data_IF_826202518656
#
_entry.id   IF_826202518656
#
_cell.length_a   1.000
_cell.length_b   1.000
_cell.length_c   1.000
_cell.angle_alpha   90.00
_cell.angle_beta   90.00
_cell.angle_gamma   90.00
#
_symmetry.space_group_name_H-M   'P 1'
#
loop_
_entity.id
_entity.type
_entity.pdbx_description
1 polymer ?
#
# COMPACT_ATOMS: atom_id res chain seq x y z
N UNK A 1 54.56 -24.90 15.30
CA UNK A 1 55.72 -24.59 15.77
C UNK A 1 56.06 -22.93 15.70
N UNK A 2 55.77 -21.78 16.73
CA UNK A 2 56.13 -21.20 17.58
C UNK A 2 57.50 -19.95 16.39
N UNK A 3 56.70 -18.87 17.53
CA UNK A 3 57.85 -17.68 17.53
C UNK A 3 57.44 -16.54 16.74
N UNK A 4 56.33 -15.11 17.36
CA UNK A 4 56.74 -13.86 17.56
C UNK A 4 58.08 -13.29 17.62
N UNK A 5 58.08 -12.04 17.55
CA UNK A 5 57.30 -10.87 17.79
C UNK A 5 58.11 -9.30 17.20
N UNK A 6 57.22 -8.96 17.68
CA UNK A 6 57.32 -7.36 17.51
C UNK A 6 58.38 -7.04 18.27
N UNK A 7 59.35 -5.96 18.01
CA UNK A 7 60.18 -4.74 19.00
C UNK A 7 58.88 -3.90 18.65
N UNK A 8 58.78 -2.62 18.91
CA UNK A 8 59.18 -2.69 20.38
C UNK A 8 59.43 -1.28 20.94
N UNK A 9 58.91 -0.79 22.33
CA UNK A 9 59.41 0.39 23.07
C UNK A 9 58.51 1.99 22.84
N UNK A 10 57.98 2.59 23.27
CA UNK A 10 58.33 3.17 24.80
C UNK A 10 57.29 4.23 24.84
N UNK A 11 56.00 4.02 25.86
CA UNK A 11 56.09 4.20 27.41
C UNK A 11 55.90 5.84 27.38
N UNK A 12 55.47 6.83 28.31
CA UNK A 12 55.13 6.46 29.80
C UNK A 12 54.52 6.83 30.54
N UNK A 13 53.32 6.67 31.49
CA UNK A 13 53.01 5.42 32.73
C UNK A 13 52.25 5.91 33.79
N UNK A 14 51.59 5.14 33.93
CA UNK A 14 50.74 4.94 35.84
C UNK A 14 50.45 5.89 36.86
N UNK A 15 49.60 5.43 37.70
CA UNK A 15 49.28 4.37 38.34
C UNK A 15 48.19 4.29 39.21
N UNK A 16 47.44 3.28 39.62
CA UNK A 16 46.68 2.69 40.54
C UNK A 16 45.04 3.45 40.72
N UNK A 17 44.51 3.14 41.27
CA UNK A 17 44.57 1.47 42.19
C UNK A 17 43.16 1.16 43.09
N UNK A 18 42.11 0.17 43.10
CA UNK A 18 40.90 -0.25 44.22
C UNK A 18 40.40 0.76 44.97
N UNK A 19 39.03 0.88 45.17
CA UNK A 19 38.28 0.40 46.47
C UNK A 19 36.78 0.92 45.68
N UNK A 20 35.82 -0.06 46.29
CA UNK A 20 34.33 -0.34 45.95
C UNK A 20 33.38 0.99 46.31
N UNK A 21 32.43 1.56 45.70
CA UNK A 21 31.02 1.96 46.64
C UNK A 21 31.05 3.43 47.14
N UNK A 22 29.96 3.66 46.58
CA UNK A 22 28.69 3.74 47.43
C UNK A 22 27.60 3.87 46.47
N UNK A 23 26.62 3.63 47.05
CA UNK A 23 25.00 3.80 46.25
C UNK A 23 24.69 5.41 46.11
N UNK A 24 24.54 5.89 44.81
CA UNK A 24 23.88 7.39 44.88
C UNK A 24 22.18 6.99 44.15
N UNK A 25 21.88 7.34 44.61
CA UNK A 25 20.15 7.70 44.73
C UNK A 25 20.16 8.37 42.97
N UNK A 26 19.24 7.65 42.23
CA UNK A 26 19.12 8.33 40.54
C UNK A 26 18.01 9.71 41.28
N UNK A 27 18.74 11.00 40.42
CA UNK A 27 18.52 12.43 40.84
C UNK A 27 16.88 12.33 40.08
N UNK A 28 15.69 12.76 40.75
CA UNK A 28 14.43 13.09 40.07
C UNK A 28 14.77 14.13 39.98
N UNK A 29 15.03 14.62 38.74
CA UNK A 29 14.88 15.86 37.88
C UNK A 29 14.98 16.04 36.63
N UNK A 30 15.10 15.06 35.56
CA UNK A 30 15.39 15.31 34.25
C UNK A 30 14.07 15.59 33.41
N UNK A 31 12.86 15.76 34.16
CA UNK A 31 12.03 15.45 33.33
C UNK A 31 10.77 16.09 33.41
N UNK A 32 11.07 17.85 33.12
CA UNK A 32 10.79 19.10 33.43
C UNK A 32 10.47 19.72 32.46
N UNK A 33 11.25 19.64 30.57
CA UNK A 33 11.82 20.32 29.75
C UNK A 33 12.48 20.12 28.82
N UNK A 34 11.71 18.65 28.48
CA UNK A 34 12.03 18.02 27.11
C UNK A 34 11.30 18.92 25.78
N UNK A 35 11.33 19.99 25.30
CA UNK A 35 11.16 20.36 24.32
C UNK A 35 10.92 19.71 23.06
N UNK A 36 9.69 19.74 22.04
CA UNK A 36 9.09 19.17 20.71
C UNK A 36 10.80 19.74 20.09
N UNK A 37 11.10 18.88 18.75
CA UNK A 37 12.27 19.90 17.79
C UNK A 37 11.14 20.62 17.00
N UNK A 38 11.15 22.05 16.88
CA UNK A 38 10.26 22.65 16.10
C UNK A 38 10.88 22.07 14.59
N UNK A 39 11.81 21.89 13.91
CA UNK A 39 12.45 21.63 12.76
C UNK A 39 11.67 20.13 12.58
N UNK A 40 11.72 19.38 13.10
CA UNK A 40 10.64 17.88 13.10
C UNK A 40 9.21 18.39 12.93
N UNK A 41 8.63 18.76 13.63
CA UNK A 41 7.22 19.03 14.08
C UNK A 41 6.83 19.98 12.20
N UNK A 42 7.99 20.62 11.86
CA UNK A 42 7.81 21.59 10.71
C UNK A 42 8.12 20.46 9.32
N UNK A 43 8.64 19.35 9.52
CA UNK A 43 8.76 18.34 8.36
C UNK A 43 10.55 18.50 8.23
N UNK A 44 11.49 19.40 8.86
CA UNK A 44 12.33 19.43 8.08
C UNK A 44 13.68 19.26 8.78
N UNK A 45 13.32 18.46 9.94
CA UNK A 45 14.75 18.41 10.96
C UNK A 45 15.66 17.14 10.56
N UNK A 46 16.81 17.39 10.13
CA UNK A 46 17.62 16.73 9.65
C UNK A 46 19.18 16.10 10.19
N UNK A 47 19.07 16.30 11.47
CA UNK A 47 20.02 15.65 12.17
C UNK A 47 19.96 14.71 13.03
N UNK A 48 21.02 13.74 13.01
CA UNK A 48 20.78 12.40 13.78
C UNK A 48 22.14 12.24 14.65
N UNK A 49 22.18 11.94 16.18
CA UNK A 49 20.75 11.81 16.82
C UNK A 49 20.44 13.74 17.13
N UNK A 50 19.11 13.81 17.03
CA UNK A 50 18.39 15.19 17.37
C UNK A 50 18.52 15.13 18.74
N UNK A 51 18.96 16.60 19.10
CA UNK A 51 18.79 16.89 20.84
C UNK A 51 17.40 17.44 20.94
N UNK A 52 16.19 17.05 20.56
CA UNK A 52 14.92 17.48 20.88
C UNK A 52 14.20 16.05 20.76
N UNK A 53 12.85 15.96 20.93
CA UNK A 53 11.77 15.14 21.00
C UNK A 53 11.34 15.17 19.48
N UNK A 54 11.21 14.03 18.56
CA UNK A 54 10.60 13.59 17.31
C UNK A 54 9.28 13.05 17.85
N UNK A 55 8.60 13.91 18.71
CA UNK A 55 6.74 13.14 19.08
C UNK A 55 6.17 14.72 19.61
N UNK A 56 4.93 14.83 19.24
CA UNK A 56 3.81 15.13 19.97
C UNK A 56 4.02 15.20 21.72
N UNK A 57 4.04 16.08 22.48
CA UNK A 57 3.84 16.13 24.15
C UNK A 57 2.41 16.01 24.44
N UNK A 58 1.66 14.61 25.45
CA UNK A 58 0.86 15.00 25.35
C UNK A 58 0.07 16.44 26.32
N UNK A 59 -0.98 16.69 25.91
CA UNK A 59 -1.86 17.87 26.59
C UNK A 59 -1.60 17.64 27.99
N UNK A 60 -1.68 19.00 28.10
CA UNK A 60 -1.84 18.84 29.87
C UNK A 60 -3.17 18.53 30.51
N UNK A 61 -2.97 17.78 31.84
CA UNK A 61 -4.22 17.09 32.22
C UNK A 61 -4.99 18.57 32.86
N UNK A 62 -6.44 18.40 32.20
CA UNK A 62 -7.40 19.37 32.55
C UNK A 62 -7.56 19.31 34.44
N UNK A 63 -8.01 20.58 35.00
CA UNK A 63 -7.90 20.73 36.22
C UNK A 63 -9.50 19.89 36.68
N UNK A 64 -9.20 19.23 37.57
CA UNK A 64 -10.18 18.24 38.68
C UNK A 64 -11.43 19.44 39.57
N UNK A 65 -12.01 19.52 38.75
CA UNK A 65 -13.27 19.68 40.15
C UNK A 65 -14.41 18.89 40.32
N UNK A 66 -14.44 19.42 41.42
CA UNK A 66 -14.77 17.94 42.43
C UNK A 66 -16.60 18.01 42.12
N UNK A 67 -17.06 17.10 42.40
CA UNK A 67 -18.49 16.53 42.57
C UNK A 67 -19.44 18.00 43.20
N UNK A 68 -20.81 17.05 42.74
CA UNK A 68 -21.90 16.86 43.28
C UNK A 68 -23.20 16.18 42.29
N UNK A 69 -23.67 15.08 43.59
CA UNK A 69 -24.59 14.42 42.99
C UNK A 69 -26.26 15.00 43.39
N UNK A 70 -27.51 14.44 42.12
CA UNK A 70 -28.41 13.97 42.93
C UNK A 70 -29.32 13.82 41.40
N UNK A 71 -29.85 12.33 41.98
CA UNK A 71 -30.81 11.48 41.36
C UNK A 71 -32.13 12.36 41.41
N UNK A 72 -32.40 11.79 40.43
CA UNK A 72 -34.42 11.57 40.58
C UNK A 72 -34.90 11.45 39.29
N UNK A 73 -35.90 10.09 39.03
CA UNK A 73 -36.61 9.52 38.09
C UNK A 73 -37.72 10.34 38.68
N UNK A 74 -38.81 10.29 37.56
CA UNK A 74 -40.23 11.10 37.26
C UNK A 74 -41.07 10.73 36.03
N UNK A 75 -42.06 9.82 36.55
CA UNK A 75 -42.77 9.05 35.02
C UNK A 75 -44.14 10.38 35.12
N UNK A 76 -44.85 10.49 33.69
CA UNK A 76 -45.83 11.43 33.77
C UNK A 76 -46.52 12.04 32.62
N UNK A 77 -47.35 10.82 31.80
CA UNK A 77 -48.13 10.95 30.87
C UNK A 77 -49.36 12.52 30.84
N UNK A 78 -49.77 12.37 29.57
CA UNK A 78 -51.21 13.26 29.08
C UNK A 78 -51.24 15.05 29.11
N UNK A 79 -51.69 15.02 28.13
CA UNK A 79 -53.10 15.10 27.73
C UNK A 79 -53.07 15.95 25.99
N UNK A 80 -54.14 15.60 25.39
CA UNK A 80 -54.93 16.16 24.22
C UNK A 80 -54.99 17.08 23.66
N UNK A 81 -56.22 17.35 22.68
CA UNK A 81 -57.10 17.02 21.90
C UNK A 81 -57.27 17.45 20.77
N UNK A 82 -57.70 17.22 19.24
CA UNK A 82 -58.74 16.91 18.82
C UNK A 82 -58.37 17.09 16.95
N UNK A 83 -59.35 16.45 15.95
CA UNK A 83 -59.94 15.72 16.10
C UNK A 83 -60.38 16.05 14.28
N UNK A 84 -61.39 14.14 14.12
CA UNK A 84 -61.98 14.02 13.35
C UNK A 84 -61.79 14.06 11.67
N UNK A 85 -61.92 13.59 10.95
CA UNK A 85 -62.58 11.95 10.58
C UNK A 85 -63.27 12.12 9.00
N UNK A 86 -62.83 10.49 8.96
CA UNK A 86 -63.57 9.85 7.95
C UNK A 86 -63.46 9.98 6.52
N UNK A 87 -63.78 9.19 5.15
CA UNK A 87 -63.84 9.39 3.93
C UNK A 87 -63.26 8.42 3.33
N UNK A 88 -63.55 7.52 2.75
CA UNK A 88 -62.58 6.80 1.59
C UNK A 88 -63.20 6.56 -0.01
N UNK A 89 -62.37 6.27 -0.85
CA UNK A 89 -62.43 6.06 -2.11
C UNK A 89 -61.25 5.30 -2.74
N UNK A 90 -61.47 4.78 -3.80
CA UNK A 90 -60.22 3.71 -4.42
C UNK A 90 -59.88 4.47 -5.57
N UNK A 91 -58.71 3.51 -6.53
CA UNK A 91 -57.35 3.90 -6.73
C UNK A 91 -57.40 4.19 -8.54
N UNK A 92 -56.20 4.85 -7.93
CA UNK A 92 -55.83 5.45 -9.70
C UNK A 92 -54.25 4.90 -9.81
N UNK A 93 -54.06 4.78 -11.21
CA UNK A 93 -52.62 4.63 -11.58
C UNK A 93 -51.69 6.29 -12.02
N UNK A 94 -50.54 5.96 -11.98
CA UNK A 94 -49.92 6.53 -13.10
C UNK A 94 -48.60 6.53 -12.95
N UNK A 95 -47.78 5.75 -13.51
CA UNK A 95 -45.92 5.74 -13.19
C UNK A 95 -45.53 6.78 -13.84
N UNK A 96 -44.20 7.37 -13.00
CA UNK A 96 -43.18 7.84 -13.91
C UNK A 96 -42.02 7.13 -14.08
N UNK A 97 -41.16 6.84 -15.35
CA UNK A 97 -39.79 6.41 -15.48
C UNK A 97 -39.03 8.06 -15.61
N UNK A 98 -37.87 7.25 -15.38
CA UNK A 98 -36.38 7.65 -15.97
C UNK A 98 -36.19 9.13 -16.19
N UNK A 99 -35.41 9.68 -15.54
CA UNK A 99 -34.92 11.18 -16.26
C UNK A 99 -32.80 10.50 -16.00
N UNK A 100 -32.37 10.64 -17.06
CA UNK A 100 -31.87 11.47 -18.33
C UNK A 100 -31.17 12.78 -17.79
N UNK A 101 -29.85 12.88 -17.39
CA UNK A 101 -28.74 13.85 -17.80
C UNK A 101 -28.76 15.05 -17.92
N UNK A 102 -28.36 16.46 -17.41
CA UNK A 102 -28.58 17.63 -18.20
C UNK A 102 -27.41 18.09 -19.05
N UNK A 103 -28.04 18.28 -20.26
CA UNK A 103 -26.98 19.10 -21.39
C UNK A 103 -26.41 20.26 -21.06
N UNK A 104 -25.64 20.97 -21.74
CA UNK A 104 -24.37 21.55 -21.97
C UNK A 104 -25.48 22.97 -22.58
N UNK A 105 -25.01 23.82 -21.93
CA UNK A 105 -25.42 25.30 -22.41
C UNK A 105 -24.38 26.53 -22.59
N UNK A 106 -24.11 27.04 -23.95
CA UNK A 106 -23.18 27.51 -23.94
C UNK A 106 -23.19 29.36 -24.22
N UNK A 107 -22.79 30.52 -23.77
CA UNK A 107 -22.91 31.24 -23.34
C UNK A 107 -21.41 32.09 -23.60
N UNK A 108 -21.55 32.39 -24.99
CA UNK A 108 -20.45 33.27 -25.45
C UNK A 108 -20.28 34.71 -24.96
N UNK A 109 -19.04 35.03 -24.44
CA UNK A 109 -18.91 36.62 -23.67
C UNK A 109 -18.07 37.29 -24.41
N UNK A 110 -17.93 38.20 -25.09
CA UNK A 110 -16.62 38.56 -25.56
C UNK A 110 -16.13 39.83 -24.28
N UNK A 111 -15.20 39.60 -23.74
CA UNK A 111 -14.67 40.93 -23.05
C UNK A 111 -13.08 41.09 -23.78
N UNK A 112 -12.63 41.69 -24.36
CA UNK A 112 -11.38 42.37 -24.92
C UNK A 112 -10.53 43.03 -23.59
N UNK A 113 -9.59 42.54 -23.19
CA UNK A 113 -9.29 43.33 -22.14
C UNK A 113 -7.41 42.97 -21.63
N UNK A 114 -6.44 43.55 -22.26
CA UNK A 114 -5.01 43.05 -21.97
C UNK A 114 -4.86 42.75 -20.73
N UNK A 115 -3.75 41.83 -20.36
CA UNK A 115 -3.70 41.32 -19.09
C UNK A 115 -2.83 40.14 -19.01
N UNK A 116 -1.69 40.49 -18.68
CA UNK A 116 -0.57 38.83 -18.65
C UNK A 116 -1.37 37.76 -18.03
N UNK A 117 -2.22 37.09 -18.66
CA UNK A 117 -2.84 35.49 -18.53
C UNK A 117 -1.46 34.83 -17.97
N UNK A 118 -1.69 34.79 -16.18
CA UNK A 118 -1.51 33.64 -15.87
C UNK A 118 -2.33 32.01 -16.93
N UNK A 119 -1.36 31.57 -17.23
CA UNK A 119 -1.30 29.84 -18.18
C UNK A 119 -2.77 29.50 -17.11
N UNK A 120 -3.92 28.85 -17.47
CA UNK A 120 -5.10 27.80 -17.14
C UNK A 120 -4.66 27.38 -16.28
N UNK A 121 -4.78 26.56 -15.23
CA UNK A 121 -4.39 25.85 -14.59
C UNK A 121 -5.06 24.74 -15.33
N UNK A 122 -3.76 23.67 -15.34
CA UNK A 122 -4.45 22.71 -16.19
C UNK A 122 -5.20 21.46 -14.98
N UNK A 123 -6.24 20.73 -15.82
CA UNK A 123 -7.16 20.18 -14.73
C UNK A 123 -6.29 18.91 -14.92
N UNK A 124 -6.04 18.57 -13.49
CA UNK A 124 -5.61 17.01 -13.14
C UNK A 124 -6.42 16.25 -13.60
N UNK A 125 -6.61 16.06 -15.37
CA UNK A 125 -7.46 14.80 -15.83
C UNK A 125 -7.09 15.02 -17.16
N UNK A 126 -7.00 13.81 -17.48
CA UNK A 126 -6.13 13.48 -19.12
C UNK A 126 -7.12 14.02 -20.25
N UNK A 127 -6.84 14.18 -21.11
CA UNK A 127 -7.43 14.64 -21.92
C UNK A 127 -8.16 13.81 -22.91
N UNK A 128 -8.89 13.35 -23.33
CA UNK A 128 -9.73 12.42 -23.83
C UNK A 128 -9.18 12.67 -25.11
N UNK A 129 -9.35 13.08 -25.91
CA UNK A 129 -9.17 13.53 -27.21
C UNK A 129 -7.36 13.36 -27.27
N UNK A 130 -6.71 13.45 -26.35
CA UNK A 130 -5.52 13.63 -26.51
C UNK A 130 -4.34 12.18 -26.69
N UNK A 131 -5.36 11.36 -25.62
CA UNK A 131 -5.49 9.57 -25.86
C UNK A 131 -5.46 9.20 -27.32
N UNK A 132 -6.57 9.71 -27.31
CA UNK A 132 -6.76 9.22 -29.08
C UNK A 132 -6.20 9.49 -30.19
N UNK A 133 -5.14 10.54 -30.10
CA UNK A 133 -4.17 11.53 -31.10
C UNK A 133 -4.81 12.36 -31.64
N UNK A 134 -6.08 13.21 -31.18
CA UNK A 134 -7.35 13.57 -31.28
C UNK A 134 -6.95 15.25 -31.45
N UNK A 135 -6.37 15.83 -29.92
CA UNK A 135 -6.59 16.58 -29.48
C UNK A 135 -5.98 17.67 -30.48
N UNK A 136 -6.88 18.79 -30.92
CA UNK A 136 -6.54 19.84 -32.07
C UNK A 136 -5.59 21.35 -30.96
N UNK A 137 -6.01 21.13 -29.31
CA UNK A 137 -5.72 21.88 -28.52
C UNK A 137 -4.11 22.01 -28.23
N UNK A 138 -3.21 20.98 -28.37
CA UNK A 138 -2.16 20.91 -28.01
C UNK A 138 -1.39 21.10 -26.70
N UNK A 139 -0.49 21.90 -26.68
CA UNK A 139 -0.16 22.48 -25.38
C UNK A 139 -1.10 23.07 -24.43
N UNK A 140 -1.81 24.28 -25.57
CA UNK A 140 -3.09 25.08 -24.82
C UNK A 140 -4.17 23.97 -24.17
N UNK A 141 -4.41 22.79 -24.22
CA UNK A 141 -5.36 21.94 -23.58
C UNK A 141 -5.40 22.53 -22.20
N UNK A 142 -6.80 22.85 -21.95
CA UNK A 142 -7.01 22.41 -20.48
C UNK A 142 -6.98 21.31 -20.05
N UNK A 143 -7.00 20.20 -20.52
CA UNK A 143 -6.08 18.78 -20.04
C UNK A 143 -5.42 18.40 -19.85
N UNK A 144 -4.96 17.83 -18.93
CA UNK A 144 -3.39 16.99 -19.15
C UNK A 144 -3.29 16.23 -20.91
N UNK A 145 -2.07 16.49 -20.93
CA UNK A 145 -1.28 15.38 -22.30
C UNK A 145 -0.29 14.57 -21.65
N UNK A 146 -0.50 13.83 -20.59
CA UNK A 146 0.56 13.44 -19.76
C UNK A 146 -0.29 12.00 -18.67
N UNK A 147 0.47 10.81 -18.58
CA UNK A 147 -0.31 10.23 -17.85
C UNK A 147 0.12 10.06 -16.17
N UNK A 148 1.04 10.86 -16.22
CA UNK A 148 1.59 11.21 -14.46
C UNK A 148 1.35 13.38 -14.34
N UNK A 149 2.22 12.93 -12.95
CA UNK A 149 1.97 14.92 -12.60
C UNK A 149 3.43 14.16 -11.61
N UNK A 150 3.62 14.99 -11.89
CA UNK A 150 5.31 15.12 -11.20
C UNK A 150 6.87 14.78 -12.47
N UNK A 151 7.51 15.61 -12.19
CA UNK A 151 9.05 15.05 -12.92
C UNK A 151 9.98 13.85 -12.69
N UNK A 152 9.70 13.02 -11.84
CA UNK A 152 10.38 11.81 -10.93
C UNK A 152 10.83 10.83 -12.09
N UNK A 153 9.34 10.57 -12.86
CA UNK A 153 9.17 9.13 -13.46
C UNK A 153 8.72 9.71 -14.49
N UNK A 154 8.89 9.20 -15.63
CA UNK A 154 8.30 8.80 -17.40
C UNK A 154 7.49 7.60 -17.51
N UNK A 155 6.27 7.59 -18.23
CA UNK A 155 5.94 6.25 -18.96
C UNK A 155 6.82 6.02 -19.95
N UNK A 156 7.54 4.64 -20.08
CA UNK A 156 8.57 4.11 -21.62
C UNK A 156 7.05 3.82 -22.22
N UNK A 157 6.39 2.89 -21.47
CA UNK A 157 5.73 1.79 -22.69
C UNK A 157 4.52 1.88 -22.11
N UNK A 158 3.76 1.68 -23.06
CA UNK A 158 1.85 0.80 -22.62
C UNK A 158 2.09 -1.07 -23.39
N UNK A 159 1.62 -1.66 -22.33
CA UNK A 159 1.26 -3.60 -23.16
C UNK A 159 0.40 -3.53 -22.91
N UNK A 160 -0.37 -3.96 -24.14
CA UNK A 160 -1.66 -4.08 -24.67
C UNK A 160 -2.06 -5.42 -24.72
N UNK A 161 -3.40 -6.06 -24.76
CA UNK A 161 -3.62 -7.26 -24.75
C UNK A 161 -4.78 -7.80 -23.28
N UNK A 162 -4.58 -7.60 -21.99
CA UNK A 162 -5.38 -8.44 -21.53
C UNK A 162 -7.01 -7.59 -21.37
N UNK A 163 -7.87 -8.26 -21.99
CA UNK A 163 -9.46 -7.14 -21.48
C UNK A 163 -10.11 -7.49 -20.38
N UNK A 164 -9.12 -7.58 -19.14
CA UNK A 164 -9.89 -7.27 -17.62
C UNK A 164 -8.63 -6.79 -16.70
N UNK A 165 -9.30 -6.84 -15.62
CA UNK A 165 -8.08 -5.91 -14.80
C UNK A 165 -6.84 -7.30 -14.85
N UNK A 166 -5.36 -6.33 -14.83
CA UNK A 166 -4.70 -7.08 -14.34
C UNK A 166 -4.84 -7.17 -12.63
N UNK A 167 -4.53 -8.59 -12.06
CA UNK A 167 -4.46 -8.60 -10.69
C UNK A 167 -2.64 -9.03 -10.36
N UNK A 168 -1.86 -9.45 -11.26
CA UNK A 168 -0.62 -9.74 -11.00
C UNK A 168 0.65 -9.66 -11.43
N UNK A 169 1.61 -8.89 -11.15
CA UNK A 169 2.54 -8.38 -12.27
C UNK A 169 3.98 -9.38 -11.89
N UNK A 170 4.53 -10.06 -12.07
CA UNK A 170 5.95 -10.92 -11.82
C UNK A 170 6.89 -11.12 -13.08
N UNK A 171 8.22 -10.44 -12.44
CA UNK A 171 9.68 -10.80 -13.38
C UNK A 171 10.32 -12.03 -12.56
N UNK A 172 10.46 -12.92 -12.74
CA UNK A 172 11.14 -14.11 -12.41
C UNK A 172 12.44 -13.87 -12.94
N UNK A 173 12.66 -14.00 -14.30
CA UNK A 173 13.78 -13.97 -14.79
C UNK A 173 14.75 -12.84 -15.71
N UNK A 174 13.60 -11.73 -15.32
CA UNK A 174 14.05 -10.55 -15.70
C UNK A 174 13.99 -9.85 -17.53
N UNK A 175 14.18 -11.39 -18.15
CA UNK A 175 14.40 -11.26 -20.23
C UNK A 175 12.60 -11.44 -19.87
N UNK A 176 11.71 -11.49 -19.29
CA UNK A 176 10.65 -11.77 -19.46
C UNK A 176 9.47 -11.29 -18.22
N UNK A 177 8.11 -11.05 -18.41
CA UNK A 177 7.71 -10.32 -17.34
C UNK A 177 6.38 -11.33 -18.02
N UNK A 178 6.06 -10.57 -16.64
CA UNK A 178 3.74 -12.43 -16.96
C UNK A 178 3.19 -11.45 -15.99
N UNK A 179 2.16 -11.75 -16.72
CA UNK A 179 1.01 -10.66 -16.13
C UNK A 179 -0.19 -11.44 -15.97
N UNK A 180 -0.85 -11.28 -14.68
CA UNK A 180 -2.08 -11.92 -14.88
C UNK A 180 -3.41 -11.47 -14.73
N UNK A 181 -4.49 -12.00 -15.52
CA UNK A 181 -5.47 -10.93 -15.24
C UNK A 181 -6.97 -11.39 -14.93
N UNK A 182 -7.43 -11.24 -14.70
CA UNK A 182 -9.45 -11.86 -14.64
C UNK A 182 -9.95 -12.11 -15.75
N UNK A 183 -9.24 -12.06 -16.94
CA UNK A 183 -9.67 -12.54 -18.25
C UNK A 183 -9.20 -14.12 -18.64
N UNK A 184 -8.82 -14.50 -17.45
CA UNK A 184 -8.40 -15.94 -17.13
C UNK A 184 -6.94 -16.33 -18.31
N UNK A 185 -6.33 -15.23 -18.10
CA UNK A 185 -4.90 -15.31 -19.09
C UNK A 185 -3.50 -15.06 -18.04
N UNK A 186 -2.62 -15.70 -18.41
CA UNK A 186 -1.16 -14.99 -17.98
C UNK A 186 -0.62 -14.63 -19.43
N UNK A 187 -0.50 -13.76 -19.05
CA UNK A 187 0.41 -13.10 -20.18
C UNK A 187 2.42 -12.82 -19.96
N UNK A 188 2.82 -13.70 -21.17
CA UNK A 188 5.03 -13.86 -21.09
C UNK A 188 4.64 -12.39 -22.22
N UNK A 189 5.35 -11.60 -21.29
CA UNK A 189 6.01 -10.35 -22.61
C UNK A 189 7.75 -10.40 -22.15
N UNK A 190 8.22 -10.12 -23.93
CA UNK A 190 9.82 -10.34 -24.20
C UNK A 190 10.06 -8.30 -23.38
N UNK A 191 10.81 -8.27 -22.66
CA UNK A 191 11.09 -7.45 -22.12
C UNK A 191 12.15 -5.97 -22.77
N UNK A 192 12.54 -6.64 -23.74
CA UNK A 192 13.56 -5.67 -24.94
C UNK A 192 12.66 -5.67 -25.94
N UNK A 193 11.61 -5.92 -26.35
CA UNK A 193 10.73 -5.89 -27.35
C UNK A 193 9.24 -5.15 -27.20
N UNK A 194 9.26 -5.29 -25.96
CA UNK A 194 7.60 -5.45 -25.00
C UNK A 194 6.37 -6.36 -26.07
N UNK A 195 6.73 -7.08 -26.58
CA UNK A 195 5.76 -7.83 -27.23
C UNK A 195 5.58 -8.74 -26.50
N UNK A 196 4.36 -9.20 -26.77
CA UNK A 196 3.35 -10.15 -26.04
C UNK A 196 4.22 -11.35 -26.84
N UNK A 197 4.74 -12.47 -25.93
CA UNK A 197 5.38 -13.53 -26.46
C UNK A 197 4.18 -15.07 -26.63
N UNK A 198 3.33 -14.62 -25.42
CA UNK A 198 2.62 -15.82 -25.01
C UNK A 198 1.51 -15.31 -24.17
N UNK A 199 -0.12 -16.15 -24.69
CA UNK A 199 -1.05 -15.82 -23.57
C UNK A 199 -1.69 -17.00 -23.31
N UNK A 200 -1.40 -17.63 -21.78
CA UNK A 200 -2.21 -19.25 -21.52
C UNK A 200 -3.01 -18.62 -20.97
N UNK A 201 -4.19 -19.90 -21.08
CA UNK A 201 -5.37 -19.20 -20.63
C UNK A 201 -5.25 -20.33 -19.52
N UNK A 202 -5.84 -20.22 -17.94
CA UNK A 202 -5.53 -20.83 -16.71
C UNK A 202 -7.06 -21.81 -16.58
N UNK A 203 -8.21 -20.77 -17.22
CA UNK A 203 -9.10 -21.49 -17.16
C UNK A 203 -10.25 -21.24 -15.79
N UNK A 204 -9.69 -19.95 -15.24
CA UNK A 204 -10.52 -19.24 -14.10
C UNK A 204 -9.68 -18.02 -14.08
N UNK A 205 -10.57 -17.44 -13.13
CA UNK A 205 -9.85 -15.55 -13.04
C UNK A 205 -8.59 -15.57 -12.23
N UNK A 206 -7.83 -15.04 -12.32
CA UNK A 206 -6.36 -14.41 -11.54
C UNK A 206 -6.73 -13.95 -11.17
N UNK A 207 -6.17 -14.33 -9.31
CA UNK A 207 -6.44 -13.19 -8.24
C UNK A 207 -5.62 -12.96 -7.57
N UNK A 208 -3.84 -13.52 -7.69
CA UNK A 208 -3.12 -12.92 -7.35
C UNK A 208 -2.12 -13.69 -8.41
N UNK A 209 -0.10 -13.27 -8.16
CA UNK A 209 0.73 -14.04 -8.87
C UNK A 209 2.32 -12.96 -8.37
N UNK A 210 2.63 -13.97 -8.00
CA UNK A 210 4.26 -13.90 -7.53
C UNK A 210 5.58 -14.54 -8.24
N UNK A 211 6.49 -14.14 -7.70
CA UNK A 211 7.91 -15.09 -8.38
C UNK A 211 8.37 -15.39 -7.76
N UNK A 212 9.34 -16.33 -6.79
CA UNK A 212 10.18 -16.49 -5.76
C UNK A 212 11.07 -17.34 -7.04
N UNK A 213 12.49 -17.24 -6.99
CA UNK A 213 13.77 -17.67 -7.46
C UNK A 213 12.81 -18.03 -9.51
N UNK A 214 12.81 -19.49 -9.75
CA UNK A 214 12.47 -19.88 -10.78
C UNK A 214 11.38 -20.23 -10.85
N UNK A 215 10.07 -19.76 -9.47
CA UNK A 215 8.91 -20.33 -9.81
C UNK A 215 7.90 -19.16 -9.82
N UNK A 216 6.92 -19.26 -10.76
CA UNK A 216 6.13 -18.17 -10.40
C UNK A 216 4.73 -19.04 -10.26
N UNK A 217 4.20 -18.02 -9.09
CA UNK A 217 3.12 -19.36 -8.25
C UNK A 217 1.50 -18.09 -8.82
N UNK A 218 0.27 -18.41 -9.19
CA UNK A 218 -0.70 -18.06 -9.76
C UNK A 218 -1.35 -18.68 -8.89
N UNK A 219 -2.65 -17.32 -8.03
CA UNK A 219 -3.50 -17.83 -6.95
C UNK A 219 -5.02 -17.77 -8.33
N UNK A 220 -5.34 -18.93 -8.24
CA UNK A 220 -6.81 -19.21 -8.84
C UNK A 220 -7.79 -19.64 -8.09
N UNK A 221 -9.47 -19.31 -8.76
CA UNK A 221 -10.37 -20.52 -7.67
C UNK A 221 -10.28 -21.71 -7.19
N UNK A 222 -10.30 -22.01 -6.26
CA UNK A 222 -9.90 -23.50 -5.09
C UNK A 222 -8.51 -24.00 -5.46
N UNK A 223 -7.52 -23.09 -6.35
CA UNK A 223 -6.24 -23.85 -5.92
C UNK A 223 -4.78 -22.81 -6.26
N UNK A 224 -3.47 -23.07 -6.22
CA UNK A 224 -2.38 -22.07 -6.68
C UNK A 224 -1.98 -23.22 -7.78
N UNK A 225 -1.61 -22.17 -8.87
CA UNK A 225 -0.83 -23.29 -9.53
C UNK A 225 0.50 -22.69 -9.77
N UNK A 226 1.64 -23.65 -9.76
CA UNK A 226 2.94 -23.06 -9.88
C UNK A 226 3.60 -23.43 -10.64
N UNK A 227 4.24 -22.46 -11.76
CA UNK A 227 5.13 -22.86 -12.88
C UNK A 227 6.31 -22.90 -12.62
N UNK A 228 7.46 -23.63 -13.11
CA UNK A 228 8.88 -23.17 -13.19
C UNK A 228 9.44 -23.10 -14.39
N UNK A 229 10.03 -21.70 -14.60
CA UNK A 229 10.32 -21.56 -16.16
C UNK A 229 11.71 -21.77 -16.57
N UNK A 230 12.21 -22.51 -15.93
CA UNK A 230 13.78 -22.94 -16.17
C UNK A 230 13.30 -24.48 -16.62
N UNK A 231 13.14 -25.35 -15.77
CA UNK A 231 12.41 -26.79 -15.73
C UNK A 231 11.38 -27.11 -17.41
N UNK A 232 10.07 -25.91 -17.40
CA UNK A 232 9.11 -25.79 -17.81
C UNK A 232 8.53 -26.98 -17.43
N UNK A 233 8.27 -27.18 -16.10
CA UNK A 233 7.18 -27.65 -15.22
C UNK A 233 6.08 -27.21 -14.75
N UNK A 234 4.96 -27.43 -14.75
CA UNK A 234 3.88 -27.29 -13.44
C UNK A 234 2.88 -28.27 -12.47
N UNK A 235 2.87 -27.42 -11.82
CA UNK A 235 1.73 -28.57 -10.80
C UNK A 235 0.73 -27.04 -10.17
N UNK A 236 -0.29 -28.28 -9.59
CA UNK A 236 -1.58 -27.96 -8.84
C UNK A 236 -1.48 -27.98 -7.84
N UNK A 237 -1.39 -26.80 -6.93
CA UNK A 237 -1.63 -27.44 -5.15
C UNK A 237 -3.22 -26.84 -4.73
N UNK A 238 -3.42 -28.15 -4.51
CA UNK A 238 -5.01 -27.93 -4.22
C UNK A 238 -5.18 -27.58 -2.66
N UNK A 239 -6.34 -27.62 -1.75
CA UNK A 239 -6.77 -27.18 -1.00
C UNK A 239 -7.22 -25.93 -0.70
N UNK A 240 -6.88 -24.23 -1.27
CA UNK A 240 -7.76 -23.46 -0.97
C UNK A 240 -9.08 -23.47 -1.32
N UNK A 241 -9.79 -22.71 -0.78
CA UNK A 241 -11.66 -22.59 -1.12
C UNK A 241 -11.94 -21.50 -1.16
N UNK A 242 -12.63 -21.23 -2.42
CA UNK A 242 -12.35 -20.05 -3.45
C UNK A 242 -11.54 -18.91 -4.01
N UNK A 243 -11.85 -17.84 -4.24
CA UNK A 243 -10.83 -17.43 -4.29
C UNK A 243 -9.22 -17.17 -3.97
N UNK A 244 -7.97 -17.67 -4.39
CA UNK A 244 -6.80 -17.18 -3.46
C UNK A 244 -6.73 -15.51 -4.36
N UNK A 245 -6.45 -14.90 -2.80
CA UNK A 245 -6.21 -13.39 -3.04
C UNK A 245 -4.86 -12.69 -3.24
N UNK A 246 -4.39 -13.84 -2.33
CA UNK A 246 -2.79 -13.29 -2.11
C UNK A 246 -2.03 -14.31 -2.05
N UNK A 247 -0.52 -14.40 -2.14
CA UNK A 247 -0.01 -14.77 -2.73
C UNK A 247 1.94 -14.38 -1.38
N UNK A 248 2.84 -15.29 -1.11
CA UNK A 248 3.44 -15.00 0.06
C UNK A 248 4.55 -15.73 0.00
N UNK A 249 5.92 -15.29 -0.08
CA UNK A 249 6.66 -16.73 0.49
C UNK A 249 7.69 -16.12 1.98
N UNK A 250 7.75 -17.09 2.41
CA UNK A 250 8.76 -16.51 3.75
C UNK A 250 9.14 -18.01 4.66
N UNK A 251 9.99 -18.20 5.27
CA UNK A 251 10.91 -18.87 5.84
C UNK A 251 10.57 -20.59 5.03
N UNK A 252 11.02 -20.71 3.74
CA UNK A 252 10.94 -21.45 2.81
C UNK A 252 9.53 -22.08 2.33
N UNK A 253 8.48 -21.11 2.79
CA UNK A 253 7.22 -21.53 2.86
C UNK A 253 6.56 -20.83 1.81
N UNK A 254 5.25 -21.01 0.82
CA UNK A 254 4.59 -20.57 0.08
C UNK A 254 3.04 -20.39 1.10
N UNK A 255 2.76 -19.25 1.13
CA UNK A 255 1.21 -19.14 1.78
C UNK A 255 0.38 -18.36 0.66
N UNK A 256 -0.85 -18.94 0.98
CA UNK A 256 -2.13 -18.54 -0.11
C UNK A 256 -3.08 -17.99 1.11
N UNK A 257 -3.40 -16.48 0.73
CA UNK A 257 -4.82 -16.11 1.78
C UNK A 257 -6.37 -16.35 0.46
N UNK A 258 -7.29 -16.76 1.28
CA UNK A 258 -8.09 -17.49 0.51
C UNK A 258 -9.58 -16.54 0.73
N UNK A 259 -10.65 -16.81 -0.02
CA UNK A 259 -12.04 -16.28 0.33
C UNK A 259 -12.52 -16.49 1.33
N UNK A 260 -12.46 -17.60 1.77
CA UNK A 260 -12.79 -18.45 2.78
C UNK A 260 -12.38 -17.58 4.43
N UNK A 261 -11.23 -16.90 4.32
CA UNK A 261 -10.50 -16.57 5.37
C UNK A 261 -9.63 -17.13 5.79
N UNK A 262 -9.09 -18.57 5.45
CA UNK A 262 -8.11 -19.45 5.75
C UNK A 262 -6.73 -18.88 5.04
N UNK A 263 -5.72 -19.12 5.37
CA UNK A 263 -4.02 -19.12 5.13
C UNK A 263 -3.57 -20.43 5.06
N UNK A 264 -3.11 -21.12 3.74
CA UNK A 264 -2.75 -22.27 3.62
C UNK A 264 -1.05 -22.34 3.49
N UNK A 265 -0.13 -23.21 3.88
CA UNK A 265 1.07 -22.82 3.36
C UNK A 265 1.62 -24.34 3.08
N UNK A 266 2.30 -24.17 1.97
CA UNK A 266 2.82 -25.21 1.60
C UNK A 266 4.43 -25.49 1.50
N UNK A 267 5.26 -26.36 1.70
CA UNK A 267 6.46 -26.60 1.89
C UNK A 267 7.69 -27.04 0.52
N UNK A 268 8.45 -26.70 -0.24
CA UNK A 268 9.11 -27.50 -1.50
C UNK A 268 9.79 -28.47 -1.00
N UNK A 269 9.73 -30.17 -1.76
CA UNK A 269 10.42 -31.13 -1.06
C UNK A 269 11.19 -31.04 -2.55
N UNK A 270 13.01 -30.84 -2.56
CA UNK A 270 13.22 -31.18 -3.40
C UNK A 270 13.34 -32.66 -3.85
N UNK A 271 13.28 -33.49 -2.65
CA UNK A 271 13.55 -34.95 -3.10
C UNK A 271 12.89 -35.59 -3.77
N UNK A 272 10.90 -34.80 -3.89
CA UNK A 272 10.02 -35.49 -4.58
C UNK A 272 9.47 -34.65 -5.77
N UNK A 273 10.31 -33.15 -5.59
CA UNK A 273 10.05 -32.08 -6.54
C UNK A 273 8.59 -31.35 -6.67
N UNK A 274 7.82 -31.57 -5.60
CA UNK A 274 6.80 -31.17 -5.12
C UNK A 274 6.70 -30.12 -4.00
N UNK A 275 5.29 -29.31 -3.90
CA UNK A 275 5.04 -28.58 -2.94
C UNK A 275 3.97 -29.55 -1.94
N UNK A 276 4.49 -29.64 -0.84
CA UNK A 276 3.75 -30.69 0.49
C UNK A 276 3.09 -29.77 1.08
N UNK A 277 1.91 -30.45 1.27
CA UNK A 277 0.97 -29.33 2.55
C UNK A 277 1.79 -29.29 3.84
N UNK A 278 1.98 -27.80 4.52
CA UNK A 278 2.92 -27.55 5.71
C UNK A 278 1.66 -27.30 6.81
N UNK A 279 0.89 -26.42 6.55
CA UNK A 279 -0.05 -25.79 7.82
C UNK A 279 -1.44 -25.06 7.05
N UNK A 280 -2.33 -24.83 7.92
CA UNK A 280 -3.23 -24.24 7.70
C UNK A 280 -3.70 -22.99 8.31
N UNK A 281 -3.25 -21.70 8.63
CA UNK A 281 -3.55 -20.58 9.28
C UNK A 281 -5.27 -20.45 9.23
N UNK A 282 -5.97 -20.42 10.66
CA UNK A 282 -7.07 -19.93 10.67
C UNK A 282 -7.59 -18.82 11.90
N UNK A 283 -8.49 -17.95 11.41
CA UNK A 283 -8.91 -16.63 12.46
C UNK A 283 -9.13 -15.59 11.60
N UNK A 284 -9.17 -15.39 10.40
CA UNK A 284 -10.08 -14.67 9.60
C UNK A 284 -11.26 -15.08 9.56
N UNK A 285 -12.82 -13.81 9.49
CA UNK A 285 -13.88 -14.21 9.53
C UNK A 285 -14.11 -14.50 8.21
N UNK A 286 -13.48 -13.24 7.57
CA UNK A 286 -13.49 -13.17 5.80
C UNK A 286 -12.25 -13.31 4.42
N UNK A 287 -12.19 -13.27 3.34
CA UNK A 287 -11.53 -13.25 2.68
C UNK A 287 -9.96 -12.73 3.40
N UNK A 288 -8.67 -13.74 3.16
CA UNK A 288 -7.26 -12.72 2.93
C UNK A 288 -7.05 -12.48 1.78
N UNK A 289 -6.88 -10.88 1.76
CA UNK A 289 -7.11 -10.12 0.27
C UNK A 289 -5.16 -9.60 0.47
N UNK A 290 -4.57 -9.46 1.30
CA UNK A 290 -3.02 -8.95 1.03
C UNK A 290 -2.40 -9.84 2.18
N UNK A 291 -1.42 -10.19 2.55
CA UNK A 291 0.09 -10.79 3.17
C UNK A 291 1.11 -10.16 2.57
N UNK A 292 1.78 -9.82 3.77
CA UNK A 292 3.29 -9.77 3.44
C UNK A 292 4.26 -10.55 4.78
N UNK A 293 5.12 -10.47 4.41
CA UNK A 293 6.72 -11.18 5.10
C UNK A 293 7.42 -10.13 5.72
N UNK A 294 7.36 -9.78 7.06
CA UNK A 294 8.52 -8.92 7.23
C UNK A 294 9.04 -8.82 8.69
N UNK A 295 10.03 -8.42 9.65
CA UNK A 295 10.67 -8.86 10.75
C UNK A 295 10.42 -9.89 11.25
N UNK A 296 10.75 -10.90 10.61
CA UNK A 296 10.57 -12.60 11.36
C UNK A 296 8.83 -12.76 11.55
N UNK A 297 7.77 -12.10 10.96
CA UNK A 297 6.04 -12.47 10.95
C UNK A 297 6.13 -12.12 9.54
N UNK A 298 4.94 -12.52 9.46
CA UNK A 298 3.50 -13.30 8.34
C UNK A 298 2.66 -12.13 8.90
N UNK A 299 1.98 -10.87 8.01
CA UNK A 299 1.30 -10.20 8.32
C UNK A 299 0.26 -10.73 6.95
N UNK A 300 -1.27 -10.77 7.76
CA UNK A 300 -2.40 -10.94 6.79
C UNK A 300 -3.31 -9.38 7.13
N UNK A 301 -4.05 -8.89 6.01
CA UNK A 301 -5.14 -7.95 6.24
C UNK A 301 -6.25 -8.77 4.95
N UNK A 302 -7.50 -8.63 5.69
CA UNK A 302 -8.58 -9.45 5.32
C UNK A 302 -10.01 -8.20 5.04
N UNK A 303 -10.48 -8.53 4.67
CA UNK A 303 -12.29 -8.36 4.57
C UNK A 303 -13.11 -8.49 5.64
N UNK A 304 -12.60 -8.55 6.70
CA UNK A 304 -12.68 -8.48 8.33
C UNK A 304 -12.20 -7.09 9.16
N UNK A 305 -11.69 -6.53 8.53
CA UNK A 305 -11.35 -5.19 8.60
C UNK A 305 -9.99 -5.11 9.62
N UNK A 306 -9.41 -6.66 9.89
CA UNK A 306 -8.67 -6.87 10.67
C UNK A 306 -7.31 -7.01 9.97
N UNK A 307 -5.63 -6.74 10.60
CA UNK A 307 -4.60 -7.26 10.43
C UNK A 307 -4.19 -8.88 11.31
N UNK A 308 -3.98 -9.81 11.00
CA UNK A 308 -3.73 -10.96 12.05
C UNK A 308 -2.04 -11.07 12.03
N UNK A 309 -1.10 -10.58 12.84
CA UNK A 309 0.30 -11.09 12.94
C UNK A 309 0.37 -12.18 13.28
N UNK A 310 1.59 -13.12 12.49
CA UNK A 310 1.54 -14.42 12.62
C UNK A 310 3.07 -14.69 13.02
N UNK A 311 3.60 -14.96 13.97
CA UNK A 311 4.93 -15.96 14.27
C UNK A 311 5.13 -16.66 12.93
N UNK A 312 6.32 -16.78 11.98
CA UNK A 312 6.66 -17.56 10.99
C UNK A 312 7.28 -18.57 11.09
N UNK A 313 7.99 -19.10 12.37
CA UNK A 313 8.51 -19.92 12.58
C UNK A 313 7.58 -21.16 13.43
N UNK A 314 6.20 -20.17 14.03
CA UNK A 314 5.60 -21.30 15.11
C UNK A 314 4.06 -21.14 14.27
N UNK A 315 3.93 -20.29 13.39
CA UNK A 315 1.81 -19.84 12.80
C UNK A 315 1.39 -19.72 13.70
N UNK A 316 1.95 -19.04 14.99
CA UNK A 316 0.63 -18.82 15.70
C UNK A 316 0.44 -17.45 15.61
N UNK A 317 -0.85 -17.10 15.60
CA UNK A 317 -0.87 -16.23 15.64
C UNK A 317 -0.71 -14.97 17.29
N UNK A 318 -0.12 -14.03 16.56
CA UNK A 318 0.90 -13.46 18.24
C UNK A 318 -0.33 -11.96 18.05
N UNK A 319 -0.69 -11.25 17.46
CA UNK A 319 -1.70 -10.32 17.47
C UNK A 319 -2.89 -10.10 16.56
N UNK A 320 -3.69 -9.55 16.80
CA UNK A 320 -4.93 -9.00 15.90
C UNK A 320 -4.84 -7.52 16.37
N UNK A 321 -4.83 -6.72 14.97
CA UNK A 321 -5.06 -5.34 14.95
C UNK A 321 -6.13 -5.02 14.45
N UNK A 322 -6.94 -4.02 15.02
CA UNK A 322 -8.67 -3.73 14.30
C UNK A 322 -8.83 -2.46 14.40
N UNK A 323 -7.83 -1.42 13.90
CA UNK A 323 -7.95 -0.12 14.06
C UNK A 323 -8.70 0.15 12.70
N UNK A 324 -8.68 -0.45 11.96
CA UNK A 324 -9.12 0.12 10.47
C UNK A 324 -10.77 -0.33 10.60
N UNK A 325 -11.14 0.65 9.91
CA UNK A 325 -12.93 1.04 10.04
C UNK A 325 -13.18 0.03 8.53
N UNK A 326 -12.79 -0.51 7.86
CA UNK A 326 -13.13 -1.00 6.06
C UNK A 326 -12.24 -2.14 6.12
N UNK A 327 -12.18 -2.87 5.24
CA UNK A 327 -11.49 -4.02 4.53
C UNK A 327 -9.93 -3.18 4.48
N UNK A 328 -8.81 -3.95 5.34
CA UNK A 328 -8.07 -3.91 4.89
C UNK A 328 -7.33 -4.34 3.59
N UNK A 329 -6.43 -3.41 2.38
CA UNK A 329 -6.43 -3.80 1.20
C UNK A 329 -5.44 -3.97 0.66
N UNK A 330 -4.13 -3.77 1.15
CA UNK A 330 -2.89 -4.08 1.49
C UNK A 330 -2.16 -3.75 2.65
N UNK A 331 -1.04 -4.67 2.79
CA UNK A 331 0.15 -4.52 4.11
C UNK A 331 1.03 -4.43 3.49
N UNK A 332 2.67 -3.81 3.83
CA UNK A 332 3.83 -4.33 3.77
C UNK A 332 5.06 -3.59 5.06
N UNK A 333 5.81 -3.99 4.97
CA UNK A 333 7.04 -3.65 5.73
C UNK A 333 7.82 -2.57 5.39
N UNK A 334 8.16 -1.47 6.11
CA UNK A 334 9.31 -0.48 5.68
C UNK A 334 9.93 -0.53 6.60
N UNK A 335 10.95 -0.59 6.42
CA UNK A 335 12.04 -0.78 7.57
C UNK A 335 11.41 -1.58 9.01
N UNK A 336 11.58 -0.94 10.13
CA UNK A 336 10.55 -1.60 11.20
C UNK A 336 9.27 -1.59 11.42
N UNK A 337 8.89 -0.70 10.03
CA UNK A 337 7.23 -0.51 10.78
C UNK A 337 6.54 -1.29 9.46
N UNK A 338 5.13 -1.32 10.04
CA UNK A 338 4.33 -2.18 8.84
C UNK A 338 3.73 -0.66 8.53
N UNK A 339 3.09 -0.73 7.11
CA UNK A 339 1.99 0.20 6.64
C UNK A 339 0.93 -0.74 6.93
N UNK A 340 -0.28 -0.32 6.74
CA UNK A 340 -1.37 -0.87 6.38
C UNK A 340 -2.43 0.33 5.30
N UNK A 341 -2.88 -0.11 4.30
CA UNK A 341 -4.03 0.39 3.80
C UNK A 341 -5.21 0.14 3.67
N UNK A 342 -6.42 0.47 3.71
CA UNK A 342 -8.01 -0.03 3.89
C UNK A 342 -8.58 1.19 3.09
N UNK A 343 -10.19 0.35 2.37
CA UNK A 343 -10.95 1.30 2.16
C UNK A 343 -11.89 2.30 3.19
N UNK A 344 -10.95 2.38 4.11
CA UNK A 344 -11.17 3.16 5.28
C UNK A 344 -10.65 4.64 5.05
N UNK A 345 -10.01 4.81 3.82
CA UNK A 345 -9.41 5.70 3.32
C UNK A 345 -8.40 6.22 4.26
N UNK A 346 -7.70 5.51 5.23
CA UNK A 346 -6.67 5.47 5.89
C UNK A 346 -5.77 4.39 5.41
N UNK A 347 -3.71 5.38 5.49
CA UNK A 347 -2.59 4.15 5.43
C UNK A 347 -2.52 4.36 7.24
N UNK A 348 -2.01 3.38 8.06
CA UNK A 348 -1.78 3.07 9.47
C UNK A 348 -0.53 3.00 9.00
N UNK A 349 0.53 3.52 10.10
CA UNK A 349 1.73 3.25 10.15
C UNK A 349 1.57 2.24 11.69
N UNK A 350 2.22 1.11 11.95
CA UNK A 350 2.55 0.42 12.78
C UNK A 350 3.89 0.23 13.19
N UNK A 351 4.58 0.36 15.14
CA UNK A 351 5.25 0.37 15.16
C UNK A 351 5.76 0.01 16.24
N UNK A 352 6.57 -1.44 16.77
CA UNK A 352 6.57 -2.28 17.82
C UNK A 352 6.82 -1.18 19.04
N UNK A 353 5.86 -1.19 20.14
CA UNK A 353 6.15 -0.77 21.60
C UNK A 353 7.39 -2.11 22.01
N UNK A 354 8.23 -1.23 23.52
CA UNK A 354 9.09 -1.90 24.20
C UNK A 354 8.32 -3.45 24.65
N UNK A 355 7.00 -3.76 24.71
CA UNK A 355 6.50 -5.39 25.21
C UNK A 355 6.42 -6.06 23.90
N UNK A 356 6.58 -5.71 22.46
CA UNK A 356 6.84 -5.90 21.36
C UNK A 356 5.10 -6.01 20.46
N UNK A 357 4.27 -5.47 21.18
CA UNK A 357 3.10 -5.18 20.33
C UNK A 357 2.69 -3.92 19.02
N UNK A 358 2.92 -4.59 18.17
CA UNK A 358 2.39 -3.25 17.12
C UNK A 358 1.32 -2.25 17.42
N UNK A 359 1.49 -1.06 17.20
CA UNK A 359 0.66 0.23 17.58
C UNK A 359 0.96 0.97 16.68
N UNK A 360 -0.51 1.50 15.87
CA UNK A 360 -0.70 2.77 15.27
C UNK A 360 0.01 3.89 15.41
N UNK A 361 1.10 4.10 15.09
CA UNK A 361 2.39 5.84 15.36
C UNK A 361 1.58 7.15 14.34
N UNK A 362 1.21 6.61 13.61
CA UNK A 362 1.06 7.19 12.58
C UNK A 362 -0.29 6.94 11.99
N UNK A 363 -0.83 8.03 11.49
CA UNK A 363 -2.60 7.57 10.53
C UNK A 363 -2.13 9.00 9.31
N UNK A 364 -1.99 8.60 8.20
CA UNK A 364 -1.97 8.93 6.63
C UNK A 364 -3.49 9.07 5.92
N UNK A 365 -3.78 10.07 6.18
CA UNK A 365 -5.90 10.13 5.69
C UNK A 365 -5.61 10.46 3.84
N UNK A 366 -6.40 10.00 3.04
CA UNK A 366 -6.63 10.32 1.53
C UNK A 366 -8.43 10.52 1.63
N UNK A 367 -8.67 11.04 0.45
CA UNK A 367 -9.96 11.17 -0.14
C UNK A 367 -10.66 10.05 -0.52
N UNK A 368 -10.00 9.06 -0.68
CA UNK A 368 -10.18 8.41 -1.22
C UNK A 368 -9.92 6.73 -1.15
N UNK A 369 -10.85 5.58 -1.14
CA UNK A 369 -10.50 4.09 -0.56
C UNK A 369 -8.98 3.83 -0.76
N UNK A 370 -8.30 3.20 -0.40
CA UNK A 370 -6.78 2.67 -0.95
C UNK A 370 -7.25 1.21 -1.14
N UNK A 371 -6.44 1.08 -2.35
CA UNK A 371 -6.21 -0.70 -2.87
C UNK A 371 -5.00 -1.47 -3.03
N UNK A 372 -4.15 -0.46 -3.08
CA UNK A 372 -2.65 -1.22 -2.96
C UNK A 372 -1.38 -0.47 -2.80
N UNK A 373 -0.53 -0.60 -2.25
CA UNK A 373 0.89 0.14 -1.92
C UNK A 373 1.89 -0.33 -2.32
N UNK A 374 2.71 -0.08 -2.68
CA UNK A 374 4.28 -0.59 -3.11
C UNK A 374 5.39 0.23 -2.95
N UNK A 375 6.25 -0.36 -1.60
CA UNK A 375 7.67 0.46 -1.31
C UNK A 375 8.44 0.28 -2.55
N UNK A 376 9.32 1.02 -2.70
CA UNK A 376 10.37 0.60 -3.72
C UNK A 376 11.45 2.14 -3.58
N UNK A 377 12.55 2.24 -4.10
CA UNK A 377 13.35 3.26 -4.00
C UNK A 377 13.09 3.73 -5.55
N UNK A 378 13.63 5.00 -5.36
CA UNK A 378 13.59 6.10 -6.58
C UNK A 378 15.07 6.04 -7.42
N UNK A 379 14.98 6.75 -8.40
CA UNK A 379 16.64 6.51 -8.86
C UNK A 379 17.75 6.99 -8.29
N UNK A 380 17.26 7.37 -7.18
CA UNK A 380 18.93 8.12 -6.02
C UNK A 380 18.84 7.37 -4.95
N UNK A 381 18.06 6.20 -5.30
CA UNK A 381 17.89 5.17 -3.91
C UNK A 381 16.93 6.03 -2.44
N UNK A 382 16.14 6.97 -2.92
CA UNK A 382 15.29 7.33 -2.20
C UNK A 382 13.86 7.12 -1.43
N UNK A 383 13.09 6.39 -0.49
CA UNK A 383 12.29 6.05 -0.20
C UNK A 383 11.26 6.18 -0.91
N UNK A 384 10.33 5.19 -1.67
CA UNK A 384 8.76 6.15 -2.13
C UNK A 384 8.09 4.44 -1.71
N UNK A 385 7.02 5.58 -1.20
CA UNK A 385 5.40 4.47 -1.58
C UNK A 385 4.70 5.02 -2.59
N UNK A 386 4.27 3.92 -3.22
CA UNK A 386 3.34 4.29 -4.07
C UNK A 386 1.64 3.92 -3.10
N UNK A 387 0.71 4.49 -3.70
CA UNK A 387 -0.98 3.89 -3.46
C UNK A 387 -1.64 4.35 -3.80
N UNK A 388 -2.42 4.03 -4.19
CA UNK A 388 -2.82 3.11 -5.72
C UNK A 388 -4.80 3.74 -5.05
N UNK A 389 -5.63 4.24 -5.38
CA UNK A 389 -6.92 4.85 -4.76
C UNK A 389 -8.16 4.13 -5.28
N UNK A 390 -8.86 4.26 -5.21
CA UNK A 390 -10.49 4.32 -6.34
C UNK A 390 -10.91 5.41 -7.15
N UNK A 391 -9.97 6.05 -7.02
CA UNK A 391 -10.43 7.78 -7.99
C UNK A 391 -9.68 7.43 -8.82
N UNK A 392 -8.82 6.20 -9.38
CA UNK A 392 -8.18 5.88 -10.67
C UNK A 392 -6.85 6.95 -10.72
N UNK A 393 -6.15 7.06 -9.41
CA UNK A 393 -5.34 7.44 -9.33
C UNK A 393 -4.24 6.69 -9.08
N UNK A 394 -2.44 6.90 -8.89
CA UNK A 394 -1.60 6.13 -7.75
C UNK A 394 -1.03 7.50 -7.23
N UNK A 395 -1.03 7.64 -5.90
CA UNK A 395 -0.35 8.55 -5.45
C UNK A 395 1.05 8.35 -4.88
N UNK A 396 2.05 9.45 -5.53
CA UNK A 396 3.43 8.65 -4.46
C UNK A 396 3.91 9.51 -4.00
N UNK A 397 4.59 9.12 -2.66
CA UNK A 397 4.97 10.14 -1.10
C UNK A 397 6.44 9.41 -1.58
N UNK A 398 6.93 10.38 -0.47
CA UNK A 398 8.59 10.19 0.00
C UNK A 398 8.20 9.93 1.46
N UNK A 399 9.26 9.14 1.58
CA UNK A 399 9.22 8.25 2.76
C UNK A 399 10.14 8.57 3.47
N UNK A 400 10.41 8.97 5.18
CA UNK A 400 9.23 8.89 6.02
C UNK A 400 7.96 9.80 6.13
N UNK A 401 8.48 10.50 5.34
CA UNK A 401 7.78 12.20 5.67
C UNK A 401 6.37 12.25 5.05
N UNK A 402 5.64 11.24 4.47
CA UNK A 402 4.58 11.43 3.25
C UNK A 402 3.87 12.72 2.66
N UNK A 403 5.34 12.90 2.46
CA UNK A 403 4.68 14.45 1.26
C UNK A 403 4.55 13.63 -0.16
N UNK A 404 3.78 14.50 -0.50
CA UNK A 404 3.09 14.08 -2.07
C UNK A 404 4.42 14.69 -3.16
N UNK A 405 4.90 13.51 -3.35
CA UNK A 405 5.82 14.38 -4.74
C UNK A 405 5.18 13.93 -6.68
N UNK A 406 4.13 13.01 -6.75
CA UNK A 406 3.56 12.84 -7.81
C UNK A 406 2.06 12.01 -8.01
N UNK A 407 1.82 12.01 -8.77
CA UNK A 407 0.96 10.95 -9.42
C UNK A 407 0.55 10.62 -10.73
N UNK A 408 -0.03 9.03 -10.91
CA UNK A 408 0.36 8.63 -11.99
C UNK A 408 -1.28 8.54 -12.11
N UNK A 409 -2.08 8.90 -13.61
CA UNK A 409 -3.31 8.57 -13.97
C UNK A 409 -3.72 7.79 -14.78
N UNK A 410 -4.66 6.63 -14.43
CA UNK A 410 -5.10 5.51 -15.24
C UNK A 410 -6.45 5.85 -15.65
N UNK A 411 -7.24 5.21 -16.87
CA UNK A 411 -8.64 5.07 -17.44
C UNK A 411 -9.30 4.50 -16.24
N UNK A 412 -8.69 3.51 -15.56
CA UNK A 412 -9.49 2.91 -14.28
C UNK A 412 -8.52 2.11 -13.07
N UNK A 413 -9.10 1.49 -12.18
CA UNK A 413 -8.56 1.54 -11.14
C UNK A 413 -7.26 0.60 -11.16
N UNK A 414 -5.97 0.74 -10.59
CA UNK A 414 -4.85 0.25 -10.56
C UNK A 414 -4.59 -0.87 -9.50
N UNK A 415 -4.47 -1.76 -9.78
CA UNK A 415 -5.38 -3.35 -8.78
C UNK A 415 -3.32 -4.02 -8.46
N UNK A 416 -2.70 -3.74 -9.93
CA UNK A 416 -1.25 -4.55 -9.71
C UNK A 416 0.16 -3.26 -9.45
N UNK A 417 0.76 -2.98 -8.90
CA UNK A 417 1.85 -2.19 -8.54
C UNK A 417 3.45 -3.37 -8.55
N UNK A 418 3.83 -3.33 -9.31
CA UNK A 418 5.21 -4.27 -9.04
C UNK A 418 6.67 -3.42 -9.60
N UNK A 419 7.65 -3.09 -8.17
CA UNK A 419 8.86 -3.01 -8.15
C UNK A 419 9.41 -3.86 -9.98
N UNK A 420 10.14 -2.53 -10.66
CA UNK A 420 11.31 -3.52 -11.39
C UNK A 420 12.64 -3.45 -11.06
N UNK A 421 13.24 -4.00 -12.13
CA UNK A 421 15.02 -3.79 -12.35
C UNK A 421 15.34 -2.77 -12.58
N UNK A 422 16.40 -2.02 -11.99
CA UNK A 422 16.71 -0.90 -12.91
C UNK A 422 16.49 0.37 -13.02
N UNK A 423 15.37 0.59 -12.20
CA UNK A 423 14.63 1.56 -11.68
C UNK A 423 13.58 1.88 -12.88
N UNK A 424 12.95 0.71 -13.05
CA UNK A 424 11.89 0.65 -13.73
C UNK A 424 10.70 -0.01 -12.46
N UNK A 425 9.27 0.30 -12.62
CA UNK A 425 8.29 -0.28 -12.33
C UNK A 425 7.23 -0.58 -13.32
N UNK A 426 5.88 -1.40 -12.43
CA UNK A 426 5.20 -2.12 -13.84
C UNK A 426 3.55 -1.62 -12.44
N UNK A 427 2.65 -0.55 -13.75
CA UNK A 427 1.19 -0.63 -13.10
C UNK A 427 0.43 -1.46 -14.18
N UNK A 428 -0.27 -2.07 -13.46
CA UNK A 428 -1.61 -2.57 -14.21
C UNK A 428 -3.25 -2.16 -13.64
N UNK A 429 -3.90 -1.73 -14.69
CA UNK A 429 -5.33 -1.35 -14.50
C UNK A 429 -6.45 -2.24 -14.89
N UNK A 430 -7.40 -1.57 -14.50
CA UNK A 430 -8.90 -2.43 -14.33
C UNK A 430 -9.44 -2.78 -16.03
N UNK A 431 -8.75 -2.17 -16.83
CA UNK A 431 -8.95 -2.53 -18.55
C UNK A 431 -8.13 -3.32 -18.69
N UNK A 432 -7.19 -4.22 -18.47
CA UNK A 432 -6.11 -4.82 -18.42
C UNK A 432 -5.00 -4.17 -19.51
N UNK A 433 -4.48 -2.92 -18.80
CA UNK A 433 -3.35 -1.90 -19.35
C UNK A 433 -2.53 -2.10 -18.39
N UNK A 434 -1.79 -2.74 -18.73
CA UNK A 434 -0.03 -2.77 -17.97
C UNK A 434 1.19 -1.86 -18.85
N UNK A 435 1.37 -0.53 -17.89
CA UNK A 435 2.10 0.27 -18.35
C UNK A 435 3.51 0.39 -17.52
N UNK A 436 4.63 0.31 -17.88
CA UNK A 436 5.83 0.07 -18.02
C UNK A 436 6.51 1.55 -17.77
N UNK A 437 6.44 2.10 -16.45
CA UNK A 437 7.69 3.31 -16.59
C UNK A 437 8.88 3.26 -15.44
N UNK A 438 9.51 4.65 -15.77
CA UNK A 438 10.97 4.66 -14.98
C UNK A 438 11.34 5.71 -14.33
N UNK A 439 11.77 5.41 -13.59
CA UNK A 439 12.36 6.66 -12.68
C UNK A 439 13.16 7.74 -13.33
N UNK A 440 13.24 9.27 -13.34
CA UNK A 440 14.29 9.65 -14.00
C UNK A 440 15.37 10.30 -12.56
N UNK A 441 16.18 9.51 -12.66
CA UNK A 441 17.15 10.93 -11.64
C UNK A 441 17.08 12.88 -11.88
N UNK A 442 17.35 13.13 -10.79
CA UNK A 442 17.79 14.71 -10.73
C UNK A 442 18.71 14.92 -11.79
N UNK A 443 18.92 15.76 -12.75
CA UNK A 443 19.85 16.53 -13.49
C UNK A 443 20.60 16.43 -12.23
N UNK A 444 21.64 15.91 -12.10
CA UNK A 444 22.93 16.22 -11.32
C UNK A 444 23.50 17.48 -11.67
N UNK A 445 23.45 18.93 -11.49
CA UNK A 445 23.71 20.48 -11.94
C UNK A 445 25.43 20.07 -11.41
N UNK A 446 25.99 20.08 -12.85
CA UNK A 446 27.77 20.27 -12.54
C UNK A 446 27.84 21.31 -12.21
N UNK A 447 28.49 21.08 -11.32
CA UNK A 447 29.34 22.08 -9.59
C UNK A 447 30.56 22.37 -10.64
N UNK A 448 30.08 23.46 -11.73
CA UNK A 448 31.60 24.25 -12.46
C UNK A 448 32.48 24.32 -11.13
N UNK A 449 33.82 23.60 -11.67
CA UNK A 449 35.14 24.06 -10.51
C UNK A 449 35.66 25.27 -10.59
#
# INVERSE_FOLDING_TARGET
>A
MDFDSNGGNKRVFNRLGNKPQPHHYPNQNQNQNQKVCYHWQAGRCTRNPCAFLHRELPPPPLPTHASSSSSSSFNGSSKRAHGGGLGGGGPRNDGFSSRKNPNFNNTWGRVGGGGGGVPPKKMERVCNYWVQGKCSYGDNCKFLHSWSIGGSFSLLTTLEGHQKVVTGITLPSGDKLYTGSKDENVRIWDCASGQCVSAVPLGGEIGCMISEGPWVFIGLPNMVKALNIETVTDMSLSGPVGQVYSLVVGNDLLFAGTEDGSILAWKFNPATNCFEPAASLTGHTRAVVTMFVGANRLYSGSMDNSIRVWNIETLQCIQILTDHKSVVMSVLCWEQFLLSASLDNTIKVWAATPSGNLEVTYTHTEENGILTLCGMFDAEAKPVLLCSTNDNFVRIYDLPSFMERGKIISKQEIRAIQAGPSGLFFTGDGNGQVRVWNWIAEPKTATAM
#
